data_IF_789604188407
#
_entry.id   IF_789604188407
#
_cell.length_a   1.000
_cell.length_b   1.000
_cell.length_c   1.000
_cell.angle_alpha   90.00
_cell.angle_beta   90.00
_cell.angle_gamma   90.00
#
_symmetry.space_group_name_H-M   'P 1'
#
loop_
_entity.id
_entity.type
_entity.pdbx_description
1 polymer ?
#
# COMPACT_ATOMS: atom_id res chain seq x y z
N UNK A 1 4.68 -13.62 -22.58
CA UNK A 1 4.55 -12.54 -22.03
C UNK A 1 3.86 -10.98 -22.11
N UNK A 2 2.39 -11.12 -22.24
CA UNK A 2 2.16 -9.94 -23.25
C UNK A 2 2.48 -8.60 -22.71
N UNK A 3 2.92 -7.78 -22.66
CA UNK A 3 2.91 -6.66 -22.28
C UNK A 3 1.56 -6.13 -22.70
N UNK A 4 1.10 -5.53 -21.30
CA UNK A 4 -0.23 -4.63 -21.40
C UNK A 4 0.34 -3.46 -21.85
N UNK A 5 0.17 -3.01 -23.11
CA UNK A 5 0.54 -1.85 -23.17
C UNK A 5 -0.45 -0.61 -22.41
N UNK A 6 -0.35 -0.14 -21.91
CA UNK A 6 -1.05 0.97 -20.79
C UNK A 6 -2.14 2.06 -22.20
N UNK A 7 -3.20 1.13 -23.00
CA UNK A 7 -3.27 1.76 -24.19
C UNK A 7 -4.80 2.96 -23.28
N UNK A 8 -4.40 3.54 -22.30
CA UNK A 8 -5.07 4.71 -21.77
C UNK A 8 -4.69 6.07 -22.13
N UNK A 9 -3.59 5.74 -23.39
CA UNK A 9 -2.88 7.46 -23.86
C UNK A 9 -2.92 7.28 -25.11
N UNK A 10 -3.95 6.40 -25.68
CA UNK A 10 -4.09 6.94 -27.39
C UNK A 10 -4.94 8.09 -27.44
N UNK A 11 -4.26 9.22 -27.48
CA UNK A 11 -4.81 10.45 -27.73
C UNK A 11 -5.42 9.82 -29.71
N UNK A 12 -6.84 10.36 -29.39
CA UNK A 12 -7.58 10.16 -30.93
C UNK A 12 -6.79 11.24 -31.90
N UNK A 13 -6.11 11.06 -32.41
CA UNK A 13 -5.44 11.10 -34.30
C UNK A 13 -6.45 11.33 -34.89
N UNK A 14 -7.58 12.19 -34.86
CA UNK A 14 -8.32 12.89 -35.58
C UNK A 14 -8.45 13.80 -36.06
N UNK A 15 -7.74 14.86 -37.19
CA UNK A 15 -7.45 15.81 -37.58
C UNK A 15 -8.98 16.14 -37.24
N UNK A 16 -8.85 17.78 -36.40
CA UNK A 16 -9.41 19.19 -36.45
C UNK A 16 -9.03 20.04 -35.21
N UNK A 17 -8.28 20.98 -35.34
CA UNK A 17 -7.83 21.57 -34.24
C UNK A 17 -8.70 22.17 -33.43
N UNK A 18 -9.06 21.50 -32.17
CA UNK A 18 -9.32 21.64 -30.79
C UNK A 18 -8.75 20.97 -30.08
N UNK A 19 -7.87 22.26 -29.13
CA UNK A 19 -6.43 21.17 -28.09
C UNK A 19 -7.33 20.97 -26.85
N UNK A 20 -7.69 19.62 -26.70
CA UNK A 20 -8.69 19.02 -25.51
C UNK A 20 -7.52 18.42 -24.37
N UNK A 21 -7.82 19.54 -23.51
CA UNK A 21 -6.69 19.89 -22.38
C UNK A 21 -6.88 18.55 -21.26
N UNK A 22 -6.00 18.42 -20.61
CA UNK A 22 -6.54 16.67 -19.41
C UNK A 22 -7.64 17.05 -18.33
N UNK A 23 -7.66 18.50 -18.32
CA UNK A 23 -8.80 18.65 -17.56
C UNK A 23 -10.05 18.76 -18.00
N UNK A 24 -9.89 18.95 -19.41
CA UNK A 24 -11.42 18.63 -20.17
C UNK A 24 -11.55 17.40 -20.43
N UNK A 25 -10.77 16.22 -20.00
CA UNK A 25 -10.74 14.49 -20.23
C UNK A 25 -11.27 14.69 -19.28
N UNK A 26 -11.02 14.96 -18.33
CA UNK A 26 -11.08 14.79 -17.04
C UNK A 26 -12.61 14.95 -17.04
N UNK A 27 -12.99 16.17 -16.64
CA UNK A 27 -14.55 16.73 -16.81
C UNK A 27 -15.40 16.27 -17.76
N UNK A 28 -15.67 15.72 -18.81
CA UNK A 28 -16.01 15.21 -20.17
C UNK A 28 -16.60 13.70 -19.72
N UNK A 29 -15.84 12.99 -18.71
CA UNK A 29 -15.78 11.29 -18.41
C UNK A 29 -15.85 10.95 -17.40
N UNK A 30 -16.32 12.22 -16.12
CA UNK A 30 -16.62 11.88 -14.80
C UNK A 30 -17.62 11.13 -14.52
N UNK A 31 -18.49 10.69 -13.95
CA UNK A 31 -19.28 10.21 -12.70
C UNK A 31 -19.92 11.72 -11.82
N UNK A 32 -21.06 12.25 -11.54
CA UNK A 32 -21.20 12.81 -11.39
C UNK A 32 -20.72 12.45 -9.75
N UNK A 33 -20.78 13.51 -8.44
CA UNK A 33 -20.19 13.23 -7.35
C UNK A 33 -21.70 12.21 -6.77
N UNK A 34 -22.89 13.05 -7.20
CA UNK A 34 -24.31 12.27 -6.80
C UNK A 34 -24.70 10.65 -7.44
N UNK A 35 -24.05 10.38 -8.47
CA UNK A 35 -24.19 9.31 -9.17
C UNK A 35 -23.04 8.31 -8.65
N UNK A 36 -21.93 8.99 -8.21
CA UNK A 36 -20.97 8.33 -7.18
C UNK A 36 -21.49 7.71 -6.04
N UNK A 37 -22.02 8.36 -5.26
CA UNK A 37 -22.80 8.20 -3.72
C UNK A 37 -23.99 7.05 -4.27
N UNK A 38 -24.63 7.25 -4.83
CA UNK A 38 -25.46 6.31 -5.29
C UNK A 38 -24.98 5.11 -5.62
N UNK A 39 -24.70 5.00 -6.40
CA UNK A 39 -23.51 3.67 -6.45
C UNK A 39 -22.52 2.81 -5.53
N UNK A 40 -22.16 3.78 -4.55
CA UNK A 40 -21.68 3.67 -3.37
C UNK A 40 -22.34 2.61 -2.56
N UNK A 41 -23.54 3.44 -2.26
CA UNK A 41 -24.98 2.92 -1.06
C UNK A 41 -24.90 2.03 -1.97
N UNK A 42 -25.42 1.52 -3.03
CA UNK A 42 -26.19 0.33 -3.52
C UNK A 42 -25.20 -0.88 -3.57
N UNK A 43 -23.68 -0.81 -3.38
CA UNK A 43 -22.87 -1.47 -3.31
C UNK A 43 -22.89 -2.10 -2.11
N UNK A 44 -22.73 -0.97 -0.98
CA UNK A 44 -22.23 -1.06 0.82
C UNK A 44 -23.90 -2.20 0.90
N UNK A 45 -25.24 -1.21 0.63
CA UNK A 45 -26.18 -2.36 0.93
C UNK A 45 -25.94 -4.13 0.20
N UNK A 46 -25.45 -3.92 -1.31
CA UNK A 46 -25.11 -5.44 -1.69
C UNK A 46 -24.67 -6.11 -0.61
N UNK A 47 -23.18 -5.97 -0.68
CA UNK A 47 -22.62 -6.63 0.07
C UNK A 47 -23.29 -6.92 1.73
N UNK A 48 -23.61 -5.67 2.60
CA UNK A 48 -24.86 -6.30 3.70
C UNK A 48 -25.50 -7.34 3.34
N UNK A 49 -26.18 -7.81 2.25
CA UNK A 49 -27.28 -8.85 2.24
C UNK A 49 -26.81 -9.97 2.61
N UNK A 50 -27.67 -10.67 3.59
CA UNK A 50 -27.70 -11.96 4.41
C UNK A 50 -27.21 -13.30 3.40
N UNK A 51 -26.59 -14.20 3.56
CA UNK A 51 -26.67 -15.38 2.92
C UNK A 51 -25.98 -15.04 1.66
N UNK A 52 -24.70 -14.22 1.51
CA UNK A 52 -24.27 -14.52 0.22
C UNK A 52 -23.28 -15.36 0.43
N UNK A 53 -22.48 -15.97 -0.66
CA UNK A 53 -21.76 -17.12 -0.74
C UNK A 53 -20.48 -16.26 -0.65
N UNK A 54 -19.25 -16.48 -0.31
CA UNK A 54 -17.68 -16.17 -0.49
C UNK A 54 -17.64 -15.57 -2.01
N UNK A 55 -17.61 -16.28 -2.93
CA UNK A 55 -17.69 -16.36 -4.17
C UNK A 55 -18.22 -14.83 -4.40
N UNK A 56 -19.31 -14.88 -4.18
CA UNK A 56 -20.57 -13.72 -4.43
C UNK A 56 -19.99 -12.32 -3.68
N UNK A 57 -19.56 -12.51 -2.32
CA UNK A 57 -18.94 -11.01 -1.49
C UNK A 57 -17.43 -10.90 -2.44
N UNK A 58 -16.44 -11.69 -3.08
CA UNK A 58 -15.45 -11.49 -3.59
C UNK A 58 -15.80 -10.26 -4.69
N UNK A 59 -16.66 -10.75 -5.68
CA UNK A 59 -17.13 -9.94 -6.82
C UNK A 59 -17.60 -8.52 -6.13
N UNK A 60 -18.61 -8.66 -5.19
CA UNK A 60 -18.71 -7.55 -4.79
C UNK A 60 -17.05 -6.40 -4.27
N UNK A 61 -16.71 -7.33 -3.70
CA UNK A 61 -15.20 -6.25 -2.87
C UNK A 61 -14.40 -6.26 -4.33
N UNK A 62 -14.65 -6.48 -5.67
CA UNK A 62 -13.71 -6.44 -6.50
C UNK A 62 -14.06 -4.96 -6.84
N UNK A 63 -15.67 -4.90 -7.50
CA UNK A 63 -16.22 -3.96 -7.55
C UNK A 63 -16.31 -2.74 -6.91
N UNK A 64 -16.08 -2.87 -5.18
CA UNK A 64 -15.90 -2.00 -4.40
C UNK A 64 -14.40 -1.54 -4.46
N UNK A 65 -13.53 -1.78 -4.70
CA UNK A 65 -12.03 -1.97 -4.82
C UNK A 65 -11.97 -1.07 -6.18
N UNK A 66 -12.76 -1.20 -7.33
CA UNK A 66 -12.64 -0.96 -8.51
C UNK A 66 -13.32 0.60 -8.25
N UNK A 67 -14.15 0.86 -7.57
CA UNK A 67 -15.57 2.14 -7.31
C UNK A 67 -14.33 3.35 -5.98
N UNK A 68 -13.50 2.25 -5.46
CA UNK A 68 -12.53 3.34 -4.91
C UNK A 68 -11.30 3.80 -5.71
N UNK A 69 -10.59 2.62 -6.35
CA UNK A 69 -10.00 3.31 -7.32
C UNK A 69 -10.37 4.25 -8.36
N UNK A 70 -11.53 4.01 -8.42
CA UNK A 70 -12.01 5.21 -9.85
C UNK A 70 -12.17 6.52 -9.23
N UNK A 71 -12.65 6.56 -7.66
CA UNK A 71 -12.67 7.95 -7.14
C UNK A 71 -11.29 8.60 -6.97
N UNK A 72 -10.34 7.82 -6.63
CA UNK A 72 -8.96 8.16 -6.73
C UNK A 72 -7.57 8.07 -7.93
N UNK A 73 -8.17 7.50 -8.98
CA UNK A 73 -7.99 7.74 -9.67
C UNK A 73 -7.65 8.74 -10.68
N UNK A 74 -8.28 9.54 -10.39
CA UNK A 74 -8.32 11.14 -11.44
C UNK A 74 -7.39 12.15 -11.09
N UNK A 75 -6.91 12.15 -9.91
CA UNK A 75 -6.06 12.32 -9.40
C UNK A 75 -5.06 11.66 -8.51
N UNK A 76 -3.45 11.41 -9.16
CA UNK A 76 -3.04 10.41 -7.69
C UNK A 76 -2.66 11.52 -6.31
N UNK A 77 -3.00 10.88 -5.80
CA UNK A 77 -2.28 11.58 -4.70
C UNK A 77 -1.30 11.97 -4.22
N UNK A 78 0.12 10.78 -4.77
CA UNK A 78 1.34 11.01 -4.80
C UNK A 78 1.90 11.80 -5.44
N UNK A 79 1.31 12.52 -6.13
CA UNK A 79 1.44 13.98 -7.55
C UNK A 79 1.61 14.87 -6.64
N UNK A 80 2.11 15.81 -6.30
CA UNK A 80 2.57 17.27 -5.71
C UNK A 80 1.05 18.07 -6.57
N UNK A 81 0.16 18.78 -5.91
CA UNK A 81 -0.83 19.54 -6.52
C UNK A 81 -0.10 20.54 -7.40
N UNK A 82 1.06 20.89 -7.30
CA UNK A 82 2.04 22.00 -8.28
C UNK A 82 2.59 21.38 -9.19
N UNK A 83 2.84 19.91 -9.08
CA UNK A 83 3.05 18.83 -10.57
C UNK A 83 1.41 18.30 -11.46
N UNK A 84 0.62 18.20 -10.80
CA UNK A 84 -0.76 18.23 -11.44
C UNK A 84 -0.91 19.27 -11.88
N UNK A 85 -0.86 20.69 -11.16
CA UNK A 85 -0.80 21.92 -11.58
C UNK A 85 -0.27 22.49 -13.24
N UNK A 86 1.45 21.84 -13.03
CA UNK A 86 1.84 21.98 -14.08
C UNK A 86 1.68 21.16 -15.00
N UNK A 87 1.38 20.27 -14.86
CA UNK A 87 0.59 19.20 -16.09
C UNK A 87 -0.14 19.67 -17.01
N UNK A 88 -1.40 20.29 -16.36
CA UNK A 88 -2.69 20.49 -16.38
C UNK A 88 -2.62 21.72 -17.04
N UNK A 89 -1.33 22.98 -16.91
CA UNK A 89 -1.65 24.08 -17.68
C UNK A 89 -0.67 24.35 -18.75
N UNK A 90 -0.70 23.13 -19.41
CA UNK A 90 -0.06 22.92 -20.84
C UNK A 90 -0.96 23.74 -21.80
N UNK A 91 -0.52 25.11 -21.43
CA UNK A 91 -0.78 26.50 -22.89
C UNK A 91 -1.61 26.86 -22.63
N UNK A 92 -2.23 27.53 -21.97
CA UNK A 92 -2.69 29.36 -21.68
C UNK A 92 -2.83 30.04 -20.50
N UNK A 93 -2.10 31.13 -20.01
CA UNK A 93 -1.97 31.93 -18.74
C UNK A 93 -3.44 32.60 -18.67
N UNK A 94 -4.97 31.74 -18.38
CA UNK A 94 -6.03 32.13 -17.81
C UNK A 94 -5.96 31.84 -16.55
N UNK A 95 -7.00 32.80 -15.88
CA UNK A 95 -7.08 32.19 -14.79
C UNK A 95 -8.37 31.25 -14.18
N UNK A 96 -9.05 31.18 -15.52
CA UNK A 96 -10.14 30.33 -15.66
C UNK A 96 -9.58 28.68 -15.19
N UNK A 97 -8.43 28.20 -15.64
CA UNK A 97 -8.30 26.95 -15.37
C UNK A 97 -7.46 27.12 -14.15
N UNK A 98 -6.73 27.70 -13.56
CA UNK A 98 -6.58 27.97 -11.77
C UNK A 98 -8.43 27.61 -11.32
N UNK A 99 -9.26 28.61 -11.22
CA UNK A 99 -10.56 28.17 -10.85
C UNK A 99 -10.63 26.87 -11.16
N UNK A 100 -10.85 25.80 -12.46
CA UNK A 100 -11.18 24.90 -12.57
C UNK A 100 -10.57 23.58 -11.62
N UNK A 101 -9.05 23.65 -11.66
CA UNK A 101 -8.50 22.88 -10.93
C UNK A 101 -8.44 22.79 -9.31
N UNK A 102 -8.68 24.31 -8.46
CA UNK A 102 -9.44 24.46 -7.49
C UNK A 102 -10.61 23.75 -7.52
N UNK A 103 -12.00 23.64 -8.15
CA UNK A 103 -13.40 23.29 -8.41
C UNK A 103 -13.00 21.52 -8.56
N UNK A 104 -11.65 21.06 -9.46
CA UNK A 104 -12.22 19.75 -9.21
C UNK A 104 -11.78 18.65 -7.97
N UNK A 105 -10.55 19.98 -7.59
CA UNK A 105 -9.88 19.32 -6.00
C UNK A 105 -10.97 19.42 -5.06
N UNK A 106 -11.61 20.54 -4.89
CA UNK A 106 -12.80 20.51 -3.99
C UNK A 106 -13.83 19.61 -4.12
N UNK A 107 -14.30 19.12 -5.66
CA UNK A 107 -15.35 18.03 -5.85
C UNK A 107 -14.87 16.41 -5.07
N UNK A 108 -13.45 16.36 -5.42
CA UNK A 108 -12.56 15.10 -5.16
C UNK A 108 -12.73 15.36 -3.71
N UNK A 109 -12.62 16.10 -3.05
CA UNK A 109 -12.27 16.11 -1.31
C UNK A 109 -13.75 16.01 -1.17
N UNK A 110 -15.07 16.62 -1.46
CA UNK A 110 -16.29 16.48 -1.35
C UNK A 110 -16.51 14.98 -1.82
N UNK A 111 -16.43 14.26 -2.65
CA UNK A 111 -16.58 12.71 -3.25
C UNK A 111 -15.93 11.80 -1.61
N UNK A 112 -14.67 12.51 -1.08
CA UNK A 112 -14.44 11.38 -0.41
C UNK A 112 -15.06 11.36 0.87
N UNK A 113 -15.19 12.99 1.07
CA UNK A 113 -15.90 12.91 3.05
C UNK A 113 -17.43 11.96 2.48
N UNK A 114 -18.48 12.68 1.14
CA UNK A 114 -19.65 12.00 0.87
C UNK A 114 -19.40 10.28 1.16
N UNK A 115 -18.28 10.02 0.23
CA UNK A 115 -18.02 8.53 0.59
C UNK A 115 -17.98 7.88 1.82
N UNK A 116 -17.19 8.13 2.75
CA UNK A 116 -16.63 8.18 4.27
C UNK A 116 -18.41 7.99 5.07
N UNK A 117 -19.11 9.15 4.92
CA UNK A 117 -20.29 9.18 5.45
C UNK A 117 -21.36 8.36 4.91
N UNK A 118 -20.96 8.03 3.87
CA UNK A 118 -22.32 6.67 3.30
C UNK A 118 -21.86 5.38 3.91
N UNK A 119 -20.34 5.44 4.04
CA UNK A 119 -19.58 3.75 4.71
C UNK A 119 -20.31 4.07 6.36
N UNK A 120 -19.85 4.99 6.32
CA UNK A 120 -19.72 5.36 8.42
C UNK A 120 -20.91 4.66 9.09
N UNK A 121 -22.21 5.00 8.39
CA UNK A 121 -23.43 4.61 8.67
C UNK A 121 -23.84 3.13 8.89
N UNK A 122 -22.60 1.95 8.05
CA UNK A 122 -23.46 0.80 7.82
C UNK A 122 -21.68 0.02 8.64
N UNK A 123 -20.90 0.93 8.84
CA UNK A 123 -19.15 0.90 8.93
C UNK A 123 -19.17 -0.64 9.94
N UNK A 124 -19.53 -0.34 11.09
CA UNK A 124 -19.49 -1.66 12.11
C UNK A 124 -20.22 -2.70 11.58
N UNK A 125 -21.27 -2.95 10.69
CA UNK A 125 -21.50 -4.42 9.98
C UNK A 125 -20.70 -4.78 8.72
N UNK A 126 -20.24 -3.61 7.78
CA UNK A 126 -19.06 -3.43 6.95
C UNK A 126 -17.71 -4.47 7.36
N UNK A 127 -17.43 -3.96 8.56
CA UNK A 127 -16.13 -3.86 9.39
C UNK A 127 -16.04 -5.83 9.95
N UNK A 128 -17.26 -6.33 10.43
CA UNK A 128 -17.45 -7.55 11.14
C UNK A 128 -17.62 -8.34 9.85
N UNK A 129 -18.14 -8.07 8.58
CA UNK A 129 -18.05 -8.61 7.59
C UNK A 129 -16.81 -9.23 7.36
N UNK A 130 -16.13 -8.09 6.80
CA UNK A 130 -14.84 -8.29 6.00
C UNK A 130 -13.79 -8.66 6.96
N UNK A 131 -13.71 -8.51 7.94
CA UNK A 131 -12.55 -8.55 8.70
C UNK A 131 -12.90 -10.18 9.40
N UNK A 132 -14.11 -11.05 9.26
CA UNK A 132 -14.97 -11.81 9.17
C UNK A 132 -14.06 -12.79 8.39
N UNK A 133 -14.23 -12.30 6.83
CA UNK A 133 -13.63 -12.83 5.77
C UNK A 133 -11.80 -12.42 5.53
N UNK A 134 -11.82 -11.97 6.20
CA UNK A 134 -10.12 -11.45 6.34
C UNK A 134 -9.46 -12.88 7.13
N UNK A 135 -10.18 -13.48 8.12
CA UNK A 135 -9.67 -14.00 9.34
C UNK A 135 -10.07 -15.70 8.87
N UNK A 136 -11.28 -15.95 8.30
CA UNK A 136 -11.92 -17.15 7.63
C UNK A 136 -12.18 -17.05 6.13
N UNK A 137 -11.52 -16.39 5.45
CA UNK A 137 -11.68 -16.81 4.22
C UNK A 137 -10.80 -17.70 3.33
N UNK A 138 -11.19 -18.52 2.25
CA UNK A 138 -10.01 -18.87 1.10
C UNK A 138 -8.47 -18.17 1.18
N UNK A 139 -7.54 -18.25 1.24
CA UNK A 139 -6.51 -17.15 0.55
C UNK A 139 -6.48 -15.96 -0.29
N UNK A 140 -7.20 -16.24 -1.25
CA UNK A 140 -7.87 -15.42 -2.27
C UNK A 140 -8.68 -14.48 -1.40
N UNK A 141 -9.86 -15.00 -0.80
CA UNK A 141 -10.82 -14.41 0.05
C UNK A 141 -9.94 -13.42 1.51
N UNK A 142 -9.47 -14.01 1.83
CA UNK A 142 -8.33 -12.57 2.48
C UNK A 142 -7.82 -11.93 2.10
N UNK A 143 -6.81 -11.84 1.20
CA UNK A 143 -6.56 -11.09 0.23
C UNK A 143 -7.48 -9.87 -0.32
N UNK A 144 -8.30 -9.74 -1.12
CA UNK A 144 -9.23 -9.03 -0.99
C UNK A 144 -10.04 -8.38 -0.05
N UNK A 145 -10.09 -8.87 0.99
CA UNK A 145 -10.46 -8.90 2.30
C UNK A 145 -9.70 -7.77 3.16
N UNK A 146 -8.63 -7.70 2.89
CA UNK A 146 -7.16 -6.97 3.79
C UNK A 146 -7.12 -6.00 2.46
N UNK A 147 -7.13 -5.67 0.83
CA UNK A 147 -7.39 -5.00 -0.10
C UNK A 147 -8.87 -3.82 0.42
N UNK A 148 -9.75 -4.22 0.61
CA UNK A 148 -10.79 -3.67 0.98
C UNK A 148 -10.65 -3.41 2.23
N UNK A 149 -10.18 -3.27 3.23
CA UNK A 149 -9.81 -2.86 4.55
C UNK A 149 -8.74 -1.84 4.11
N UNK A 150 -7.36 -1.76 3.47
CA UNK A 150 -7.17 -0.76 3.04
C UNK A 150 -7.51 0.22 2.46
N UNK A 151 -8.54 -0.04 1.55
CA UNK A 151 -9.77 1.03 1.23
C UNK A 151 -9.90 2.02 2.10
N UNK A 152 -10.74 1.14 3.03
CA UNK A 152 -11.80 1.87 3.92
C UNK A 152 -10.62 2.48 4.63
N UNK A 153 -9.84 2.35 5.48
CA UNK A 153 -8.58 2.98 5.84
C UNK A 153 -8.17 4.46 5.33
N UNK A 154 -8.12 4.13 3.85
CA UNK A 154 -7.60 5.83 3.10
C UNK A 154 -8.23 6.18 2.95
N UNK A 155 -9.62 5.94 3.20
CA UNK A 155 -10.74 7.61 3.21
C UNK A 155 -11.14 7.66 4.91
N UNK A 156 -10.30 7.27 5.83
CA UNK A 156 -10.57 7.21 7.44
C UNK A 156 -10.17 8.28 7.72
N UNK A 157 -10.51 9.54 7.71
CA UNK A 157 -10.49 11.23 8.63
C UNK A 157 -10.91 11.14 9.39
N UNK A 158 -11.35 9.95 10.21
CA UNK A 158 -11.45 10.05 11.73
C UNK A 158 -10.93 9.41 12.46
N UNK A 159 -10.05 8.17 11.84
CA UNK A 159 -9.77 7.10 12.58
C UNK A 159 -10.55 6.11 13.11
N UNK A 160 -11.86 6.17 12.69
CA UNK A 160 -12.57 5.27 13.09
C UNK A 160 -12.50 3.84 12.92
N UNK A 161 -12.19 3.64 11.39
CA UNK A 161 -11.69 1.84 10.75
C UNK A 161 -10.24 1.87 11.54
N UNK A 162 -9.38 2.62 11.81
CA UNK A 162 -8.13 2.61 12.46
C UNK A 162 -8.08 1.82 13.84
N UNK A 163 -9.40 2.82 14.89
CA UNK A 163 -9.74 2.05 15.87
C UNK A 163 -9.79 0.78 15.83
N UNK A 164 -11.41 0.47 15.25
CA UNK A 164 -12.08 -0.73 14.76
C UNK A 164 -10.78 -1.48 14.65
N UNK A 165 -9.94 -2.04 13.66
CA UNK A 165 -9.27 -2.55 13.28
C UNK A 165 -7.94 -2.95 14.23
N UNK A 166 -7.71 -2.14 14.92
CA UNK A 166 -6.78 -2.07 16.19
C UNK A 166 -7.73 -2.93 17.52
N UNK A 167 -9.15 -2.11 17.51
CA UNK A 167 -9.58 -3.09 19.13
C UNK A 167 -9.44 -4.38 18.58
N UNK A 168 -10.01 -5.06 17.06
CA UNK A 168 -10.10 -6.61 16.96
C UNK A 168 -8.85 -7.00 16.95
N UNK A 169 -7.89 -6.56 16.82
CA UNK A 169 -6.69 -7.11 17.10
C UNK A 169 -5.88 -8.03 15.71
N UNK A 170 -7.16 -7.44 14.52
CA UNK A 170 -6.59 -7.80 12.98
C UNK A 170 -5.09 -7.06 12.64
N UNK A 171 -4.84 -6.14 12.72
CA UNK A 171 -2.84 -5.43 13.10
C UNK A 171 -2.07 -6.10 13.22
N UNK A 172 -2.12 -6.63 14.83
CA UNK A 172 -1.66 -7.91 15.75
C UNK A 172 -1.12 -8.89 14.94
N UNK A 173 -2.56 -9.87 14.11
CA UNK A 173 -2.59 -10.95 13.57
C UNK A 173 -1.29 -10.70 11.66
N UNK A 174 -1.88 -9.53 11.12
CA UNK A 174 -0.94 -9.24 10.35
C UNK A 174 0.47 -9.72 10.61
N UNK A 175 0.82 -8.43 11.41
CA UNK A 175 2.37 -8.74 11.88
C UNK A 175 2.74 -10.20 12.10
N UNK A 176 1.91 -10.97 12.74
CA UNK A 176 2.36 -12.18 12.90
C UNK A 176 2.03 -13.34 11.84
N UNK A 177 1.46 -13.04 11.32
CA UNK A 177 0.98 -13.83 10.20
C UNK A 177 2.49 -13.66 9.24
N UNK A 178 2.73 -11.82 8.88
CA UNK A 178 3.48 -11.66 7.98
C UNK A 178 5.28 -12.44 8.64
N UNK A 179 5.11 -12.08 9.54
CA UNK A 179 6.30 -12.61 10.36
C UNK A 179 6.75 -14.19 10.25
N UNK A 180 5.53 -14.79 10.67
CA UNK A 180 5.58 -16.41 10.32
C UNK A 180 5.95 -16.91 8.67
N UNK A 181 5.41 -16.15 7.84
CA UNK A 181 5.66 -16.39 6.22
C UNK A 181 7.23 -15.82 6.22
N UNK A 182 7.36 -15.13 6.57
CA UNK A 182 8.83 -14.28 6.61
C UNK A 182 9.87 -15.63 7.17
N UNK A 183 9.73 -15.73 8.16
CA UNK A 183 10.41 -17.11 9.07
C UNK A 183 10.65 -17.90 8.73
N UNK A 184 9.48 -18.65 7.88
CA UNK A 184 9.20 -20.28 7.38
C UNK A 184 10.29 -20.33 6.01
N UNK A 185 11.08 -21.18 6.08
CA UNK A 185 11.41 -21.85 4.34
C UNK A 185 10.83 -23.14 4.32
N UNK A 186 9.48 -22.51 3.84
CA UNK A 186 8.81 -23.05 3.54
C UNK A 186 9.23 -23.96 2.29
N UNK A 187 8.99 -25.37 1.85
CA UNK A 187 8.67 -25.89 0.58
C UNK A 187 7.77 -25.49 -0.54
N UNK A 188 8.45 -25.07 -1.50
CA UNK A 188 7.51 -24.59 -2.52
C UNK A 188 6.17 -25.49 -3.09
N UNK A 189 5.27 -24.93 -2.99
CA UNK A 189 4.04 -25.35 -3.36
C UNK A 189 2.96 -24.33 -3.51
N UNK A 190 1.69 -24.56 -4.99
CA UNK A 190 1.03 -23.55 -5.17
C UNK A 190 0.14 -23.28 -4.20
N UNK A 191 -0.10 -23.84 -2.52
CA UNK A 191 -0.20 -22.94 -1.41
C UNK A 191 0.31 -21.52 -0.97
N UNK A 192 1.71 -21.67 -1.29
CA UNK A 192 2.74 -20.72 -1.00
C UNK A 192 2.33 -19.48 -2.15
N UNK A 193 2.09 -19.52 -3.21
CA UNK A 193 1.12 -18.63 -4.48
C UNK A 193 0.84 -17.30 -3.99
N UNK A 194 -0.57 -18.46 -3.12
CA UNK A 194 -1.77 -18.09 -3.24
C UNK A 194 -1.71 -16.79 -1.57
N UNK A 195 -0.97 -17.80 -0.67
CA UNK A 195 -0.45 -16.90 0.31
C UNK A 195 0.18 -15.39 0.35
N UNK A 196 1.19 -15.75 -0.41
CA UNK A 196 1.78 -14.68 -1.30
C UNK A 196 1.17 -13.25 -0.84
N UNK A 197 -0.27 -13.34 -1.86
CA UNK A 197 -1.33 -12.26 -2.18
C UNK A 197 -1.61 -11.90 -1.10
N UNK A 198 -2.21 -12.92 -0.25
CA UNK A 198 -2.40 -12.31 1.42
C UNK A 198 -1.64 -11.47 1.87
N UNK A 199 -0.62 -12.24 2.19
CA UNK A 199 0.79 -11.33 2.69
C UNK A 199 1.39 -10.09 2.18
N UNK A 200 0.78 -9.87 0.74
CA UNK A 200 1.26 -8.99 0.03
C UNK A 200 -0.21 -7.55 0.20
N UNK A 201 -1.18 -8.11 0.71
CA UNK A 201 -2.37 -7.16 0.92
C UNK A 201 -2.19 -7.13 2.49
N UNK A 202 -1.74 -7.87 3.60
CA UNK A 202 -1.39 -7.46 4.91
C UNK A 202 -0.67 -6.36 4.75
N UNK A 203 0.47 -6.44 3.75
CA UNK A 203 1.47 -5.24 4.18
C UNK A 203 1.40 -4.21 3.43
N UNK A 204 0.33 -4.11 2.33
CA UNK A 204 -0.61 -3.16 1.52
C UNK A 204 -1.28 -2.24 3.19
N UNK A 205 -2.37 -3.10 3.56
CA UNK A 205 -2.85 -2.52 4.49
C UNK A 205 -1.99 -1.42 6.23
N UNK A 206 -0.64 -2.88 6.26
CA UNK A 206 0.24 -1.78 7.32
C UNK A 206 0.90 -0.69 7.20
N UNK A 207 1.63 -0.87 5.54
CA UNK A 207 1.98 0.55 4.90
C UNK A 207 1.14 1.59 4.80
N UNK A 208 -0.35 1.15 5.11
CA UNK A 208 -1.61 2.42 4.32
C UNK A 208 -1.50 2.73 6.23
N UNK A 209 -1.77 2.06 7.04
CA UNK A 209 -1.59 2.32 8.31
C UNK A 209 -0.64 3.96 8.80
N UNK A 210 0.92 3.42 8.48
CA UNK A 210 2.26 4.70 8.50
C UNK A 210 2.30 5.24 7.72
N UNK A 211 1.41 5.35 6.72
CA UNK A 211 1.00 6.20 5.76
C UNK A 211 0.15 7.44 5.97
N UNK A 212 -1.53 7.05 5.88
CA UNK A 212 -2.64 8.16 5.98
C UNK A 212 -2.55 8.27 7.51
N UNK A 213 -1.89 7.74 8.38
CA UNK A 213 -1.97 8.36 9.97
C UNK A 213 -0.61 8.79 10.63
N UNK A 214 0.36 9.09 9.71
CA UNK A 214 1.56 9.30 9.75
C UNK A 214 2.04 8.49 10.90
N UNK A 215 2.62 9.49 12.07
CA UNK A 215 3.28 9.30 12.98
C UNK A 215 2.47 8.64 14.17
N UNK A 216 1.32 8.99 14.03
CA UNK A 216 -0.02 7.78 14.93
C UNK A 216 -0.08 6.69 14.59
N UNK A 217 -0.14 6.39 13.17
CA UNK A 217 -0.01 4.63 12.63
C UNK A 217 0.86 4.03 13.11
N UNK A 218 2.39 4.73 12.18
CA UNK A 218 3.93 4.13 13.61
C UNK A 218 3.90 3.94 14.47
N UNK A 219 3.35 4.75 15.31
CA UNK A 219 3.18 4.48 16.96
C UNK A 219 2.40 3.28 17.33
N UNK A 220 1.37 3.03 16.81
CA UNK A 220 0.22 1.72 17.02
C UNK A 220 1.21 0.36 16.92
N UNK A 221 1.90 0.44 15.44
CA UNK A 221 2.43 -0.45 15.49
C UNK A 221 3.43 -0.98 15.98
N UNK A 222 4.40 0.28 16.58
CA UNK A 222 5.41 -0.07 17.30
C UNK A 222 5.13 -0.15 18.17
N UNK A 223 3.77 0.00 19.24
CA UNK A 223 3.38 -0.31 20.51
C UNK A 223 2.90 -2.13 20.46
N UNK A 224 2.44 -2.37 18.80
CA UNK A 224 2.09 -4.13 18.98
C UNK A 224 2.93 -4.54 18.47
N UNK A 225 4.51 -4.02 18.92
CA UNK A 225 5.90 -5.08 18.69
C UNK A 225 6.03 -5.34 17.14
N UNK A 226 5.78 -4.56 16.01
CA UNK A 226 6.20 -4.50 14.79
C UNK A 226 7.55 -4.74 14.71
N UNK A 227 8.08 -3.85 15.64
CA UNK A 227 10.06 -3.84 14.99
C UNK A 227 10.68 -5.19 15.46
N UNK A 228 9.65 -5.82 16.49
CA UNK A 228 10.14 -7.34 16.80
C UNK A 228 9.92 -8.65 16.47
N UNK A 229 9.13 -8.34 15.82
CA UNK A 229 8.19 -9.33 14.77
C UNK A 229 9.11 -9.05 13.83
N UNK A 230 9.49 -7.73 12.85
CA UNK A 230 10.06 -8.08 11.90
C UNK A 230 11.65 -8.46 11.87
N UNK A 231 11.78 -8.16 13.03
CA UNK A 231 13.37 -8.60 13.17
C UNK A 231 13.39 -10.58 13.27
N UNK A 232 12.60 -11.01 13.61
CA UNK A 232 12.33 -12.30 13.64
C UNK A 232 12.37 -13.17 12.34
N UNK A 233 12.22 -12.20 11.32
CA UNK A 233 11.96 -12.84 10.13
C UNK A 233 13.35 -13.10 9.19
N UNK A 234 13.07 -14.29 8.81
CA UNK A 234 14.28 -14.44 7.59
C UNK A 234 14.37 -13.74 6.18
N UNK A 235 14.61 -12.80 6.65
CA UNK A 235 15.02 -11.82 5.09
C UNK A 235 16.48 -12.62 4.79
N UNK A 236 16.75 -13.28 3.96
CA UNK A 236 17.74 -14.01 3.35
C UNK A 236 17.94 -13.13 2.41
N UNK A 237 18.95 -12.82 2.10
CA UNK A 237 19.19 -11.69 0.75
C UNK A 237 19.99 -13.08 -0.08
N UNK A 238 19.30 -12.74 -1.79
CA UNK A 238 19.70 -13.34 -2.59
C UNK A 238 21.07 -13.22 -2.93
N UNK A 239 21.83 -14.05 -2.87
CA UNK A 239 23.17 -14.26 -3.52
C UNK A 239 23.07 -15.29 -4.12
N UNK A 240 23.28 -14.29 -5.73
CA UNK A 240 23.22 -14.79 -7.20
C UNK A 240 24.47 -16.13 -7.09
N UNK A 241 24.73 -16.99 -6.68
CA UNK A 241 24.93 -18.14 -6.66
C UNK A 241 25.31 -18.36 -8.37
N UNK A 242 26.45 -18.39 -8.78
CA UNK A 242 26.61 -18.67 -10.32
C UNK A 242 26.23 -19.87 -10.24
N UNK A 243 24.95 -20.08 -11.92
CA UNK A 243 24.94 -21.10 -12.10
C UNK A 243 25.24 -22.69 -12.31
N UNK A 244 24.13 -23.06 -11.34
CA UNK A 244 24.01 -24.58 -11.50
C UNK A 244 23.14 -25.24 -12.55
N UNK A 245 23.41 -25.71 -13.46
CA UNK A 245 22.88 -26.89 -14.80
C UNK A 245 22.08 -27.93 -13.60
N UNK A 246 20.80 -27.83 -13.07
CA UNK A 246 20.47 -28.64 -12.68
C UNK A 246 18.35 -28.32 -12.74
N UNK A 247 18.00 -29.36 -13.77
CA UNK A 247 16.47 -29.04 -14.09
C UNK A 247 15.83 -28.03 -14.01
N UNK A 248 15.34 -27.63 -15.13
CA UNK A 248 14.44 -26.38 -16.11
C UNK A 248 13.41 -26.12 -15.28
N UNK A 249 12.43 -26.66 -14.78
CA UNK A 249 11.34 -26.62 -14.38
C UNK A 249 10.89 -26.44 -12.77
N UNK A 250 11.34 -27.01 -12.00
CA UNK A 250 11.81 -26.74 -10.37
C UNK A 250 12.57 -25.67 -9.85
N UNK A 251 13.70 -25.33 -10.97
CA UNK A 251 14.42 -24.68 -10.63
C UNK A 251 13.86 -23.29 -10.73
N UNK A 252 12.80 -23.40 -12.48
CA UNK A 252 12.66 -22.05 -12.51
C UNK A 252 11.12 -21.28 -11.05
N UNK A 253 10.64 -22.33 -11.21
CA UNK A 253 9.36 -22.50 -9.95
C UNK A 253 10.55 -21.83 -8.41
N UNK A 254 11.36 -22.31 -8.04
CA UNK A 254 11.96 -21.78 -7.34
C UNK A 254 12.57 -20.59 -6.99
N UNK A 255 13.37 -20.04 -8.44
CA UNK A 255 13.22 -18.78 -8.95
C UNK A 255 12.44 -17.96 -8.51
N UNK A 256 11.31 -17.83 -9.11
CA UNK A 256 10.19 -17.27 -9.08
C UNK A 256 9.57 -16.84 -7.80
N UNK A 257 9.63 -17.76 -6.76
CA UNK A 257 9.55 -17.84 -5.37
C UNK A 257 10.14 -17.16 -4.56
N UNK A 258 11.48 -17.37 -4.63
CA UNK A 258 12.60 -16.40 -3.81
C UNK A 258 12.40 -15.37 -3.93
N UNK A 259 11.95 -14.64 -5.53
CA UNK A 259 12.28 -13.08 -5.91
C UNK A 259 10.53 -13.06 -5.32
N UNK A 260 9.88 -13.53 -5.28
CA UNK A 260 8.74 -12.83 -4.48
C UNK A 260 8.77 -12.63 -2.69
N UNK A 261 9.83 -13.74 -2.31
CA UNK A 261 10.18 -13.30 -1.07
C UNK A 261 10.41 -11.67 -0.51
N UNK A 262 11.87 -12.07 -1.87
CA UNK A 262 12.58 -10.69 -1.86
C UNK A 262 11.64 -9.55 -2.47
N UNK A 263 11.03 -9.25 -3.17
CA UNK A 263 10.16 -8.36 -2.81
C UNK A 263 9.48 -8.04 -2.05
N UNK A 264 9.12 -8.62 -0.76
CA UNK A 264 8.35 -8.27 0.19
C UNK A 264 9.87 -7.52 0.98
N UNK A 265 11.48 -7.40 0.77
CA UNK A 265 12.20 -6.85 1.42
C UNK A 265 11.51 -5.18 1.63
N UNK A 266 11.16 -4.68 0.32
CA UNK A 266 10.98 -3.75 0.19
C UNK A 266 9.83 -2.64 1.22
N UNK A 267 8.56 -3.25 1.39
CA UNK A 267 7.71 -3.19 2.50
C UNK A 267 8.01 -3.00 3.96
N UNK A 268 8.76 -4.14 4.14
CA UNK A 268 9.70 -4.22 5.20
C UNK A 268 10.43 -2.95 5.50
N UNK A 269 11.50 -2.43 4.83
CA UNK A 269 12.31 -0.82 5.00
C UNK A 269 11.40 0.09 4.99
N UNK A 270 10.10 -0.09 4.16
CA UNK A 270 9.08 0.94 4.09
C UNK A 270 8.78 1.13 5.50
N UNK A 271 8.07 0.10 6.42
CA UNK A 271 7.54 0.32 7.56
C UNK A 271 8.94 0.67 8.87
N UNK A 272 9.99 0.03 8.52
CA UNK A 272 11.26 0.53 9.22
C UNK A 272 11.43 1.63 8.84
N UNK A 273 11.29 2.48 8.16
CA UNK A 273 11.61 4.09 7.64
C UNK A 273 10.55 4.31 8.29
N UNK A 274 9.11 4.37 8.28
CA UNK A 274 7.86 5.11 8.95
C UNK A 274 8.54 5.23 10.38
N UNK A 275 9.34 4.03 11.20
CA UNK A 275 9.17 4.17 12.57
C UNK A 275 10.50 5.15 12.87
N UNK A 276 11.41 5.25 11.77
CA UNK A 276 12.46 6.51 11.96
C UNK A 276 11.93 8.20 12.37
N UNK A 277 10.52 8.02 11.44
CA UNK A 277 10.33 9.24 12.04
C UNK A 277 9.06 9.83 13.03
N UNK A 278 8.78 8.77 14.45
CA UNK A 278 8.88 8.99 15.51
C UNK A 278 10.24 8.86 16.39
N UNK A 279 11.64 9.46 16.05
CA UNK A 279 12.20 9.36 16.41
C UNK A 279 12.95 11.03 16.55
N UNK A 280 12.52 11.48 15.70
CA UNK A 280 12.12 13.26 15.86
C UNK A 280 11.06 13.74 16.52
N UNK A 281 10.19 13.22 16.69
CA UNK A 281 8.48 13.28 17.06
C UNK A 281 8.76 13.15 18.65
N UNK A 282 9.37 12.35 19.57
CA UNK A 282 9.41 12.19 20.59
C UNK A 282 10.00 13.22 21.33
N UNK A 283 9.13 13.61 22.74
CA UNK A 283 9.73 14.54 23.11
C UNK A 283 10.94 14.20 24.88
N UNK A 284 10.42 12.59 24.76
CA UNK A 284 11.55 12.20 26.16
C UNK A 284 12.27 11.50 25.09
N UNK A 285 13.72 11.49 25.91
CA UNK A 285 15.09 11.03 25.12
C UNK A 285 15.48 9.59 25.73
N UNK A 286 14.59 9.33 26.52
CA UNK A 286 14.29 7.95 27.02
C UNK A 286 13.63 7.01 25.60
N UNK A 287 11.93 7.55 25.43
CA UNK A 287 11.63 6.96 24.00
C UNK A 287 12.96 6.61 23.00
N UNK A 288 13.19 7.99 22.51
CA UNK A 288 13.79 8.19 21.39
C UNK A 288 14.85 6.70 21.24
N UNK A 289 16.00 6.88 22.60
CA UNK A 289 16.94 6.01 22.56
C UNK A 289 16.31 4.36 22.41
N UNK A 290 15.30 4.22 23.31
CA UNK A 290 14.18 2.63 23.27
C UNK A 290 13.90 2.15 21.58
N UNK A 291 13.56 3.45 20.31
CA UNK A 291 13.34 3.71 19.35
C UNK A 291 14.82 3.20 18.33
N UNK A 292 15.51 3.83 18.44
CA UNK A 292 17.03 3.79 17.99
C UNK A 292 17.06 2.56 18.12
N UNK A 293 17.46 1.68 19.21
CA UNK A 293 18.04 0.85 19.34
C UNK A 293 17.34 -0.52 19.20
N UNK A 294 16.03 -0.46 18.91
CA UNK A 294 15.08 -1.62 18.25
C UNK A 294 15.63 -1.47 17.31
N UNK A 295 15.62 -0.26 16.48
CA UNK A 295 16.15 -0.15 15.05
C UNK A 295 17.28 -0.54 14.40
N UNK A 296 18.29 -0.23 15.63
CA UNK A 296 19.91 -0.22 15.35
C UNK A 296 19.73 -2.30 15.19
N UNK A 297 19.05 -2.87 16.32
CA UNK A 297 19.13 -4.67 16.38
C UNK A 297 18.20 -4.74 15.12
N UNK A 298 17.31 -4.38 14.55
CA UNK A 298 16.66 -5.11 13.40
C UNK A 298 18.30 -4.59 12.21
N UNK A 299 18.77 -3.80 12.16
CA UNK A 299 19.55 -3.63 11.05
C UNK A 299 20.90 -4.53 11.22
N UNK A 300 21.21 -4.79 12.43
CA UNK A 300 22.49 -6.16 12.92
C UNK A 300 21.91 -6.98 12.14
N UNK A 301 20.45 -7.54 12.90
CA UNK A 301 20.08 -9.15 12.26
C UNK A 301 20.19 -9.19 10.89
N UNK A 302 19.81 -8.17 10.27
CA UNK A 302 19.59 -8.06 8.50
C UNK A 302 20.87 -7.53 8.31
N UNK A 303 21.96 -7.46 8.52
CA UNK A 303 23.05 -6.61 8.28
C UNK A 303 23.26 -7.29 6.90
N UNK A 304 23.10 -8.82 6.42
CA UNK A 304 23.67 -8.99 5.20
C UNK A 304 22.86 -8.54 4.26
N UNK A 305 21.31 -8.12 4.54
CA UNK A 305 20.99 -7.45 3.12
C UNK A 305 21.00 -5.92 2.87
N UNK A 306 21.14 -5.73 4.22
CA UNK A 306 21.59 -4.23 4.37
C UNK A 306 23.03 -4.02 3.41
N UNK A 307 24.13 -5.04 3.73
CA UNK A 307 25.31 -4.92 2.96
C UNK A 307 25.17 -4.91 1.45
N UNK A 308 24.08 -5.83 1.16
CA UNK A 308 23.50 -6.74 -0.44
C UNK A 308 23.29 -5.07 -1.25
N UNK A 309 22.46 -4.59 -0.52
CA UNK A 309 21.75 -3.57 -1.07
C UNK A 309 22.66 -2.57 -0.92
N UNK A 310 23.76 -1.46 0.11
CA UNK A 310 24.43 -0.78 0.05
C UNK A 310 26.05 -1.21 -1.23
N UNK A 311 25.99 -2.37 -1.81
CA UNK A 311 27.06 -2.85 -2.87
C UNK A 311 26.09 -3.50 -4.15
N UNK A 312 25.09 -3.03 -4.35
CA UNK A 312 24.57 -3.25 -5.38
C UNK A 312 24.99 -2.46 -6.76
N UNK A 313 24.85 -2.74 -7.45
CA UNK A 313 25.49 -1.89 -8.67
C UNK A 313 24.86 -0.69 -9.24
N UNK A 314 24.96 0.45 -8.99
CA UNK A 314 23.95 1.47 -9.41
C UNK A 314 24.12 1.84 -10.97
N UNK A 315 25.25 0.97 -11.76
CA UNK A 315 24.92 1.75 -12.94
C UNK A 315 24.09 0.50 -13.92
N UNK A 316 23.19 1.17 -14.63
CA UNK A 316 22.22 0.91 -14.47
C UNK A 316 20.55 0.05 -13.59
N UNK A 317 20.93 0.48 -12.70
CA UNK A 317 19.72 0.61 -11.25
C UNK A 317 18.48 0.76 -11.56
N UNK A 318 17.17 0.05 -11.38
CA UNK A 318 15.88 -0.02 -11.95
C UNK A 318 15.73 1.03 -10.66
N UNK A 319 13.82 1.58 -10.59
CA UNK A 319 13.48 2.45 -9.59
C UNK A 319 13.49 1.90 -8.16
N UNK A 320 13.36 0.37 -8.45
CA UNK A 320 13.34 -0.56 -7.26
C UNK A 320 14.48 -0.47 -6.43
N UNK A 321 15.37 -1.15 -7.16
CA UNK A 321 17.10 -0.77 -6.52
C UNK A 321 17.12 0.15 -5.84
N UNK A 322 16.83 1.24 -6.52
CA UNK A 322 17.32 2.98 -5.96
C UNK A 322 16.33 3.20 -4.77
N UNK A 323 14.92 2.81 -4.95
CA UNK A 323 14.21 3.08 -3.61
C UNK A 323 14.55 2.36 -2.26
N UNK A 324 15.57 0.74 -2.72
CA UNK A 324 15.65 -0.07 -1.55
C UNK A 324 17.11 0.45 -0.94
N UNK A 325 17.33 0.71 -2.09
CA UNK A 325 18.64 1.69 -1.65
C UNK A 325 18.97 3.20 -0.44
N UNK A 326 17.90 4.06 -0.89
CA UNK A 326 17.36 5.17 -0.27
C UNK A 326 16.66 4.92 1.21
N UNK A 327 15.84 3.66 1.15
CA UNK A 327 15.45 3.57 2.36
C UNK A 327 16.53 2.97 3.42
N UNK A 328 17.80 1.80 2.85
CA UNK A 328 18.85 1.45 4.11
C UNK A 328 19.57 2.98 4.03
N UNK A 329 19.83 3.52 3.39
CA UNK A 329 20.78 5.08 3.54
C UNK A 329 19.77 5.93 4.84
N UNK A 330 18.78 6.03 4.50
CA UNK A 330 17.66 6.74 5.63
C UNK A 330 17.67 5.95 6.71
N UNK A 331 17.53 4.81 6.69
CA UNK A 331 17.49 4.23 8.26
C UNK A 331 18.46 4.25 9.00
N UNK A 332 19.68 4.13 7.96
CA UNK A 332 21.16 4.36 8.86
C UNK A 332 21.54 5.75 9.21
N UNK A 333 21.34 6.76 8.30
CA UNK A 333 21.93 7.91 8.74
C UNK A 333 21.01 8.75 9.61
N UNK A 334 19.30 8.45 9.97
CA UNK A 334 18.99 8.49 11.25
C UNK A 334 19.35 8.16 12.16
N UNK A 335 19.98 6.75 12.15
CA UNK A 335 20.42 5.71 13.76
C UNK A 335 21.39 6.26 14.16
N UNK A 336 22.75 6.72 12.78
CA UNK A 336 23.89 6.70 13.17
C UNK A 336 24.30 8.27 14.04
N UNK A 337 23.34 9.04 13.00
CA UNK A 337 23.46 10.36 13.63
C UNK A 337 23.18 10.83 15.22
N UNK A 338 22.21 9.75 15.92
CA UNK A 338 21.74 9.71 17.19
C UNK A 338 22.51 9.07 18.06
N UNK A 339 23.46 7.86 17.84
CA UNK A 339 24.67 7.09 18.37
C UNK A 339 25.73 7.94 18.41
N UNK A 340 26.00 9.24 17.54
CA UNK A 340 27.00 10.26 17.90
C UNK A 340 26.64 11.42 18.77
N UNK A 341 26.07 11.78 19.17
CA UNK A 341 25.12 12.91 19.84
C UNK A 341 24.81 12.25 21.40
#
# INVERSE_FOLDING_TARGET
>A
MAKLRDERFICPTGADSDAVTCLDIISAKQLSNAACNSLLFKLIMAIMRNESSETLRRRQYALLLSYFQYCGSILDSDVPPSVIRFLLLEEQEGDDDELTLQNVLKEQSELARANFAIIRKEAQAVIDLVTKDAIHGSETGKAISFYVLDSLVSIDHEKYFLNQLQSRGILRSCLTDVSNYLSKDMSFSSEFSQRFCTIDAQFSLLLRITHHYGKHGSQILLSMGALQNLSSCSLSGYQKKGSSRLNSNVVKERAGEIDKKWSLTAPVLRIITSFTSLVDSADFLEVKNKIVREIVDFAKQHQSIFNSILRENISGANAFSLERLNMVVSILSKVCYLLLI
#
